data_IF_381331069661
#
_entry.id   IF_381331069661
#
_cell.length_a   1.000
_cell.length_b   1.000
_cell.length_c   1.000
_cell.angle_alpha   90.00
_cell.angle_beta   90.00
_cell.angle_gamma   90.00
#
_symmetry.space_group_name_H-M   'P 1'
#
loop_
_entity.id
_entity.type
_entity.pdbx_description
1 polymer ?
#
# COMPACT_ATOMS: atom_id res chain seq x y z
N UNK A 1 22.21 47.11 2.89
CA UNK A 1 20.88 47.13 1.53
C UNK A 1 20.46 45.52 1.80
N UNK A 2 19.83 44.93 3.00
CA UNK A 2 19.70 43.75 3.38
C UNK A 2 18.67 43.22 2.86
N UNK A 3 18.47 42.28 2.30
CA UNK A 3 17.73 41.29 1.28
C UNK A 3 16.99 40.27 2.82
N UNK A 4 16.14 40.74 3.13
CA UNK A 4 15.57 40.10 4.40
C UNK A 4 14.72 38.32 3.92
N UNK A 5 15.93 37.37 3.74
CA UNK A 5 15.48 36.04 3.12
C UNK A 5 13.97 35.36 4.00
N UNK A 6 13.26 35.77 3.02
CA UNK A 6 11.45 35.47 3.98
C UNK A 6 11.79 34.15 4.78
N UNK A 7 11.54 33.46 5.81
CA UNK A 7 11.13 31.92 5.95
C UNK A 7 10.53 31.19 5.26
N UNK A 8 10.84 30.04 4.36
CA UNK A 8 10.22 29.57 3.90
C UNK A 8 9.38 29.20 5.03
N UNK A 9 8.31 29.53 5.27
CA UNK A 9 7.61 27.99 6.63
C UNK A 9 6.83 26.97 5.52
N UNK A 10 7.10 26.05 6.01
CA UNK A 10 6.69 24.41 6.01
C UNK A 10 5.06 24.94 4.72
N UNK A 11 5.17 24.85 3.84
CA UNK A 11 4.13 25.55 2.65
C UNK A 11 2.74 24.02 3.02
N UNK A 12 1.78 24.91 3.85
CA UNK A 12 0.63 24.37 4.40
C UNK A 12 -0.43 24.40 3.38
N UNK A 13 0.14 24.63 2.20
CA UNK A 13 -1.29 24.01 1.06
C UNK A 13 -1.57 23.16 0.93
N UNK A 14 -3.07 22.84 1.21
CA UNK A 14 -3.64 21.70 0.55
C UNK A 14 -2.94 20.75 -0.54
N UNK A 15 -2.39 19.58 -0.23
CA UNK A 15 -2.08 18.98 -1.23
C UNK A 15 -3.00 18.85 -2.08
N UNK A 16 -3.19 18.62 -3.91
CA UNK A 16 -4.19 18.41 -4.65
C UNK A 16 -4.64 16.79 -4.94
N UNK A 17 -5.20 16.54 -3.14
CA UNK A 17 -6.00 15.66 -3.54
C UNK A 17 -6.58 15.07 -4.92
N UNK A 18 -6.99 14.20 -5.28
CA UNK A 18 -7.56 13.84 -6.94
C UNK A 18 -8.84 14.60 -6.73
N UNK A 19 -9.36 15.10 -7.88
CA UNK A 19 -10.69 15.49 -8.14
C UNK A 19 -12.34 15.16 -7.79
N UNK A 20 -11.84 13.49 -7.53
CA UNK A 20 -13.27 13.10 -6.94
C UNK A 20 -12.96 12.21 -6.03
N UNK A 21 -13.62 11.96 -5.09
CA UNK A 21 -12.68 10.90 -3.89
C UNK A 21 -12.59 9.54 -4.29
N UNK A 22 -11.65 8.52 -4.02
CA UNK A 22 -12.15 7.10 -3.89
C UNK A 22 -13.30 6.06 -3.56
N UNK A 23 -13.45 5.55 -4.59
CA UNK A 23 -14.80 5.07 -4.73
C UNK A 23 -15.40 4.19 -3.17
N UNK A 24 -16.10 4.65 -2.42
CA UNK A 24 -16.70 3.80 -1.20
C UNK A 24 -17.18 2.94 -0.88
N UNK A 25 -17.52 1.74 -0.72
CA UNK A 25 -18.25 0.88 -0.67
C UNK A 25 -19.62 1.75 0.52
N UNK A 26 -20.54 1.68 -0.06
CA UNK A 26 -22.30 2.19 0.29
C UNK A 26 -22.23 1.90 1.68
N UNK A 27 -22.74 2.68 2.69
CA UNK A 27 -23.06 2.29 4.84
C UNK A 27 -21.67 2.17 5.21
N UNK A 28 -20.43 1.20 4.53
CA UNK A 28 -19.44 0.46 5.21
C UNK A 28 -18.14 2.01 5.09
N UNK A 29 -18.07 2.37 4.50
CA UNK A 29 -17.59 3.84 4.32
C UNK A 29 -15.55 2.87 4.59
N UNK A 30 -15.63 2.33 3.63
CA UNK A 30 -14.55 2.02 2.95
C UNK A 30 -14.03 1.85 1.40
N UNK A 31 -13.04 2.26 1.14
CA UNK A 31 -12.38 2.23 -0.47
C UNK A 31 -12.49 1.02 -0.87
N UNK A 32 -13.26 0.81 -2.23
CA UNK A 32 -13.40 -0.90 -2.84
C UNK A 32 -11.36 -1.33 -2.48
N UNK A 33 -10.49 -0.46 -2.88
CA UNK A 33 -9.29 -0.91 -2.42
C UNK A 33 -8.59 -1.31 -1.16
N UNK A 34 -9.48 -1.71 -0.32
CA UNK A 34 -9.22 -2.06 0.98
C UNK A 34 -10.45 -2.90 1.20
N UNK A 35 -12.10 -2.76 1.00
CA UNK A 35 -12.84 -3.81 0.88
C UNK A 35 -13.06 -5.23 0.16
N UNK A 36 -12.18 -4.72 -0.88
CA UNK A 36 -12.10 -6.38 -1.98
C UNK A 36 -11.42 -7.37 -0.97
N UNK A 37 -9.74 -6.90 -0.21
CA UNK A 37 -8.74 -7.71 -0.16
C UNK A 37 -9.34 -8.13 1.13
N UNK A 38 -10.00 -6.87 2.01
CA UNK A 38 -10.52 -7.56 3.58
C UNK A 38 -11.82 -8.61 3.67
N UNK A 39 -12.32 -8.80 2.50
CA UNK A 39 -13.69 -9.36 2.08
C UNK A 39 -13.06 -10.94 1.45
N UNK A 40 -11.88 -11.00 0.66
CA UNK A 40 -11.34 -12.11 0.36
C UNK A 40 -10.76 -12.69 1.56
N UNK A 41 -10.26 -12.11 2.05
CA UNK A 41 -9.81 -12.84 3.45
C UNK A 41 -10.47 -13.43 4.31
N UNK A 42 -11.79 -12.59 4.81
CA UNK A 42 -13.00 -13.18 5.67
C UNK A 42 -13.77 -14.42 4.86
N UNK A 43 -13.57 -14.64 3.50
CA UNK A 43 -13.88 -15.54 2.30
C UNK A 43 -13.43 -17.29 2.87
N UNK A 44 -11.84 -16.69 2.52
CA UNK A 44 -10.90 -17.63 2.70
C UNK A 44 -10.86 -17.99 4.48
N UNK A 45 -11.14 -17.49 5.52
CA UNK A 45 -11.33 -18.13 6.64
C UNK A 45 -12.47 -18.95 6.95
N UNK A 46 -13.61 -18.32 6.13
CA UNK A 46 -14.52 -18.88 6.48
C UNK A 46 -14.76 -20.56 5.55
N UNK A 47 -14.13 -20.37 4.25
CA UNK A 47 -13.84 -21.78 3.95
C UNK A 47 -12.53 -22.71 4.50
N UNK A 48 -12.03 -21.84 5.17
CA UNK A 48 -10.89 -23.30 6.01
C UNK A 48 -11.44 -23.77 6.77
N UNK A 49 -12.05 -23.06 7.74
CA UNK A 49 -12.39 -23.36 9.62
C UNK A 49 -13.80 -24.27 9.18
N UNK A 50 -14.75 -24.12 8.39
CA UNK A 50 -16.10 -24.35 8.03
C UNK A 50 -17.30 -24.21 9.11
N UNK A 51 -18.53 -24.50 8.42
CA UNK A 51 -19.57 -24.57 9.42
C UNK A 51 -20.12 -22.63 10.50
N UNK A 52 -20.48 -22.85 11.62
CA UNK A 52 -21.24 -21.57 12.18
C UNK A 52 -19.33 -21.15 12.57
N UNK A 53 -18.19 -21.85 12.68
CA UNK A 53 -17.66 -21.37 13.29
C UNK A 53 -16.61 -20.41 12.71
N UNK A 54 -16.40 -21.12 11.50
CA UNK A 54 -15.90 -20.32 9.97
C UNK A 54 -16.76 -18.70 9.64
N UNK A 55 -17.79 -18.71 9.77
CA UNK A 55 -18.76 -17.65 9.65
C UNK A 55 -18.15 -16.36 11.02
N UNK A 56 -18.38 -16.97 12.32
CA UNK A 56 -17.84 -16.34 13.25
C UNK A 56 -16.55 -15.84 13.21
N UNK A 57 -15.52 -16.80 13.04
CA UNK A 57 -14.04 -15.88 12.70
C UNK A 57 -13.90 -15.05 11.54
N UNK A 58 -14.52 -15.32 10.85
CA UNK A 58 -14.69 -14.50 9.11
C UNK A 58 -15.41 -12.46 9.78
N UNK A 59 -16.19 -12.95 10.40
CA UNK A 59 -17.03 -11.77 10.88
C UNK A 59 -16.11 -11.19 11.90
N UNK A 60 -14.66 -12.15 13.15
CA UNK A 60 -14.36 -11.48 13.81
C UNK A 60 -13.22 -10.54 13.01
N UNK A 61 -12.77 -11.39 12.00
CA UNK A 61 -11.78 -10.44 10.81
C UNK A 61 -12.21 -9.09 10.69
N UNK A 62 -13.14 -8.91 10.18
CA UNK A 62 -14.19 -7.76 9.42
C UNK A 62 -14.18 -7.01 10.70
N UNK A 63 -14.67 -7.48 11.88
CA UNK A 63 -14.44 -6.21 12.90
C UNK A 63 -13.53 -5.34 13.05
N UNK A 64 -12.29 -6.64 13.31
CA UNK A 64 -11.40 -6.29 14.06
C UNK A 64 -10.17 -5.57 12.77
N UNK A 65 -10.32 -5.76 11.89
CA UNK A 65 -9.38 -5.26 10.42
C UNK A 65 -10.69 -4.25 10.11
N UNK A 66 -11.48 -4.10 9.60
CA UNK A 66 -11.90 -3.13 9.26
C UNK A 66 -12.83 -2.21 9.87
N UNK A 67 -12.96 -2.18 11.15
CA UNK A 67 -12.89 -0.89 12.10
C UNK A 67 -11.72 0.03 12.34
N UNK A 68 -10.57 -0.34 12.49
CA UNK A 68 -9.72 -0.04 12.68
C UNK A 68 -9.07 0.64 10.95
N UNK A 69 -9.16 0.35 10.16
CA UNK A 69 -9.29 0.28 8.69
C UNK A 69 -10.49 1.24 8.07
N UNK A 70 -11.60 1.40 8.59
CA UNK A 70 -12.46 2.71 8.74
C UNK A 70 -11.94 3.83 9.50
N UNK A 71 -11.58 4.10 10.73
CA UNK A 71 -11.14 4.84 11.46
C UNK A 71 -9.62 5.23 10.69
N UNK A 72 -8.88 4.72 10.42
CA UNK A 72 -8.06 5.50 9.33
C UNK A 72 -8.43 5.68 8.08
N UNK A 73 -9.22 5.47 7.09
CA UNK A 73 -9.37 6.00 6.27
C UNK A 73 -10.18 7.52 6.54
N UNK A 74 -10.85 7.53 7.65
CA UNK A 74 -11.79 8.79 8.07
C UNK A 74 -10.87 9.82 7.91
N UNK A 75 -9.70 9.69 8.63
CA UNK A 75 -8.42 10.44 8.75
C UNK A 75 -7.71 10.95 7.48
N UNK A 76 -7.63 10.11 6.31
CA UNK A 76 -6.86 10.15 4.96
C UNK A 76 -7.41 8.83 4.06
N UNK A 77 -8.70 9.23 3.33
CA UNK A 77 -9.24 8.57 2.38
C UNK A 77 -8.32 8.03 1.48
N UNK A 78 -7.52 9.01 0.89
CA UNK A 78 -6.13 8.16 0.30
C UNK A 78 -4.98 7.24 0.70
N UNK A 79 -4.87 7.28 1.79
CA UNK A 79 -4.20 6.53 2.47
C UNK A 79 -3.76 4.94 1.95
N UNK A 80 -4.14 4.23 1.59
CA UNK A 80 -4.83 3.09 0.63
C UNK A 80 -3.95 3.37 -0.22
N UNK A 81 -4.50 4.45 -1.27
CA UNK A 81 -3.88 4.59 -2.66
C UNK A 81 -2.68 4.83 -2.31
N UNK A 82 -1.88 5.47 -1.41
CA UNK A 82 -0.88 6.03 -1.35
C UNK A 82 0.33 4.69 -0.93
N UNK A 83 -0.48 4.21 0.10
CA UNK A 83 -0.12 2.24 0.58
C UNK A 83 0.48 1.92 -0.41
N UNK A 84 -0.72 1.56 -1.69
CA UNK A 84 -0.60 1.11 -2.70
C UNK A 84 0.40 1.41 -3.80
N UNK A 85 0.37 2.64 -3.88
CA UNK A 85 1.62 3.30 -4.92
C UNK A 85 3.38 3.48 -4.46
N UNK A 86 2.78 3.37 -2.93
CA UNK A 86 4.37 3.04 -1.88
C UNK A 86 4.90 1.53 -2.27
N UNK A 87 3.82 0.75 -2.17
CA UNK A 87 4.01 -0.89 -2.74
C UNK A 87 4.77 -0.99 -3.78
N UNK A 88 3.64 -0.29 -5.15
CA UNK A 88 4.38 -0.72 -6.46
C UNK A 88 5.88 -0.04 -6.70
N UNK A 89 6.14 1.10 -6.24
CA UNK A 89 7.19 1.82 -6.10
C UNK A 89 8.29 1.29 -5.36
N UNK A 90 8.69 1.36 -4.09
CA UNK A 90 9.24 1.05 -2.87
C UNK A 90 9.53 -1.01 -2.78
N UNK A 91 8.27 -1.54 -3.11
CA UNK A 91 8.65 -2.93 -2.75
C UNK A 91 9.46 -3.41 -3.55
N UNK A 92 9.79 -2.76 -4.81
CA UNK A 92 10.74 -3.15 -5.36
C UNK A 92 12.53 -3.31 -5.27
N UNK A 93 12.21 -1.88 -4.83
CA UNK A 93 13.81 -1.66 -4.14
C UNK A 93 13.98 -2.05 -2.90
N UNK A 94 13.17 -2.66 -1.83
CA UNK A 94 13.42 -3.96 -0.74
C UNK A 94 14.18 -5.06 -1.18
N UNK A 95 13.61 -5.39 -2.28
CA UNK A 95 14.32 -6.90 -3.11
C UNK A 95 15.46 -7.08 -3.37
N UNK A 96 15.80 -5.09 -4.14
CA UNK A 96 16.94 -5.19 -4.55
C UNK A 96 18.23 -5.96 -4.03
N UNK A 97 18.71 -6.06 -2.64
CA UNK A 97 19.67 -6.29 -2.10
C UNK A 97 19.44 -7.99 -2.10
N UNK A 98 18.35 -8.56 -2.21
CA UNK A 98 18.64 -10.33 -2.32
C UNK A 98 18.81 -10.44 -4.11
N UNK A 99 18.00 -9.63 -4.45
CA UNK A 99 18.53 -10.17 -6.49
C UNK A 99 19.16 -9.28 -7.20
N UNK A 100 20.30 -8.59 -6.44
CA UNK A 100 21.40 -7.77 -6.91
C UNK A 100 20.74 -6.28 -7.82
N UNK A 101 19.10 -5.80 -7.63
CA UNK A 101 18.41 -4.73 -7.98
C UNK A 101 18.04 -5.00 -9.24
N UNK A 102 18.31 -4.04 -10.39
CA UNK A 102 18.69 -4.15 -11.79
C UNK A 102 20.00 -5.13 -12.03
N UNK A 103 20.21 -5.61 -12.20
CA UNK A 103 21.33 -6.91 -12.02
C UNK A 103 21.13 -7.97 -13.42
N UNK A 104 20.58 -7.82 -14.86
CA UNK A 104 20.54 -7.82 -15.65
C UNK A 104 19.90 -9.68 -15.48
N UNK A 105 20.70 -10.68 -15.08
CA UNK A 105 20.14 -12.04 -14.66
C UNK A 105 18.75 -12.07 -14.48
N UNK A 106 18.58 -13.89 -15.06
CA UNK A 106 16.98 -14.57 -14.20
C UNK A 106 17.06 -14.50 -13.37
N UNK A 107 18.42 -14.86 -12.65
CA UNK A 107 18.30 -15.60 -11.29
C UNK A 107 19.01 -14.69 -10.25
N UNK A 108 18.61 -14.95 -9.71
CA UNK A 108 19.53 -13.46 -8.41
C UNK A 108 21.10 -13.85 -8.36
N UNK A 109 21.86 -12.14 -8.37
CA UNK A 109 23.07 -12.40 -8.58
C UNK A 109 23.54 -12.64 -7.41
N UNK A 110 24.50 -13.73 -7.41
CA UNK A 110 25.63 -13.99 -6.39
C UNK A 110 26.14 -12.97 -5.62
N UNK A 111 25.99 -12.41 -4.36
CA UNK A 111 26.44 -11.42 -3.82
C UNK A 111 28.30 -10.51 -4.11
N UNK A 112 28.53 -11.49 -4.91
CA UNK A 112 30.22 -10.70 -5.65
C UNK A 112 29.85 -9.81 -6.81
N UNK A 113 28.73 -10.55 -7.82
CA UNK A 113 28.89 -9.98 -8.56
C UNK A 113 27.56 -8.45 -8.86
N UNK A 114 26.76 -8.48 -7.61
CA UNK A 114 25.71 -7.52 -7.68
C UNK A 114 25.96 -5.79 -7.47
N UNK A 115 27.38 -5.34 -8.04
CA UNK A 115 27.55 -4.31 -7.97
C UNK A 115 28.22 -3.71 -9.85
N UNK A 116 28.19 -4.80 -10.35
CA UNK A 116 28.69 -4.89 -12.14
C UNK A 116 27.66 -5.17 -12.91
N UNK A 117 26.64 -5.29 -12.75
CA UNK A 117 25.56 -5.93 -13.82
C UNK A 117 24.77 -5.22 -13.84
N UNK A 118 23.85 -4.37 -14.16
CA UNK A 118 22.25 -3.90 -13.96
C UNK A 118 21.52 -4.78 -15.37
N UNK A 119 20.17 -3.95 -15.02
CA UNK A 119 19.11 -4.86 -15.26
C UNK A 119 18.44 -3.48 -16.23
N UNK A 120 17.79 -3.84 -16.89
CA UNK A 120 16.88 -2.60 -18.02
C UNK A 120 17.57 -1.51 -18.50
N UNK A 121 18.73 -1.92 -18.92
CA UNK A 121 19.17 -0.55 -19.84
C UNK A 121 19.62 -1.55 -20.85
N UNK A 122 18.21 -2.29 -21.63
CA UNK A 122 18.08 -2.67 -23.06
C UNK A 122 16.59 -2.40 -23.35
N UNK A 123 16.75 -1.09 -24.71
CA UNK A 123 15.70 -0.54 -25.07
C UNK A 123 14.76 -1.42 -25.64
#
# INVERSE_FOLDING_TARGET
>A
MDAAEEPRGPRTGPIPLGATRPPMVPFVGLPFSAAIPLLFAAAEVQMAVGGLKGVGYAAMLLIAVGLPLRAWVSFDWYAIEVLMAWGRTSGPALDSARWGGASVSHFPLHPRHRRREPRGMAG
#
